data_IF_693559767197
#
_entry.id   IF_693559767197
#
_cell.length_a   1.000
_cell.length_b   1.000
_cell.length_c   1.000
_cell.angle_alpha   90.00
_cell.angle_beta   90.00
_cell.angle_gamma   90.00
#
_symmetry.space_group_name_H-M   'P 1'
#
loop_
_entity.id
_entity.type
_entity.pdbx_description
1 polymer ?
#
# COMPACT_ATOMS: atom_id res chain seq x y z
N UNK A 1 4.41 -15.51 -2.83
CA UNK A 1 4.49 -14.94 -4.11
C UNK A 1 3.73 -13.68 -3.63
N UNK A 2 4.57 -12.22 -3.62
CA UNK A 2 3.81 -10.73 -3.13
C UNK A 2 3.75 -9.98 -4.53
N UNK A 3 2.88 -8.61 -4.32
CA UNK A 3 2.67 -7.43 -4.89
C UNK A 3 3.18 -6.91 -4.45
N UNK A 4 3.67 -5.31 -5.49
CA UNK A 4 3.94 -4.78 -4.38
C UNK A 4 4.36 -3.12 -5.25
N UNK A 5 3.84 -1.78 -4.69
CA UNK A 5 3.82 -0.76 -5.16
C UNK A 5 5.08 0.17 -4.80
N UNK A 6 5.62 0.84 -5.58
CA UNK A 6 6.16 2.19 -5.33
C UNK A 6 5.87 3.38 -5.04
N UNK A 7 6.40 4.31 -3.84
CA UNK A 7 5.95 5.40 -3.93
C UNK A 7 7.01 6.30 -3.45
N UNK A 8 7.18 8.76 -3.37
CA UNK A 8 7.76 8.96 -3.49
C UNK A 8 8.27 9.41 -2.03
N UNK A 9 9.49 9.37 -1.41
CA UNK A 9 9.80 10.02 -0.35
C UNK A 9 10.73 11.13 -0.81
N UNK A 10 11.15 12.00 0.11
CA UNK A 10 11.59 13.12 -0.41
C UNK A 10 12.95 12.71 -0.79
N UNK A 11 13.60 12.27 -0.54
CA UNK A 11 15.03 12.14 -1.24
C UNK A 11 14.93 10.34 -2.09
N UNK A 12 14.06 9.95 -2.80
CA UNK A 12 13.89 9.01 -3.24
C UNK A 12 12.73 8.04 -3.42
N UNK A 13 12.20 7.06 -3.33
CA UNK A 13 11.22 5.84 -3.58
C UNK A 13 11.87 5.04 -2.68
N UNK A 14 10.49 3.98 -2.22
CA UNK A 14 10.19 3.23 -1.48
C UNK A 14 9.48 2.26 -1.83
N UNK A 15 9.14 0.82 -1.37
CA UNK A 15 8.70 -0.02 -1.83
C UNK A 15 7.39 -0.53 -0.74
N UNK A 16 6.15 -0.66 -0.89
CA UNK A 16 5.18 -1.64 0.09
C UNK A 16 5.17 -2.96 -0.54
N UNK A 17 4.64 -4.04 0.22
CA UNK A 17 4.19 -4.98 -0.31
C UNK A 17 2.99 -5.92 0.10
N UNK A 18 2.28 -6.87 -0.58
CA UNK A 18 1.63 -7.50 0.22
C UNK A 18 1.61 -8.70 -0.13
N UNK A 19 0.91 -10.05 0.06
CA UNK A 19 0.45 -11.57 -0.22
C UNK A 19 -0.35 -10.98 -1.41
N UNK A 20 0.04 -12.05 -2.37
CA UNK A 20 -1.07 -12.52 -2.83
C UNK A 20 -2.17 -13.19 -3.01
N UNK A 21 -2.82 -12.59 -3.23
CA UNK A 21 -4.60 -13.48 -2.52
C UNK A 21 -4.68 -12.83 -0.98
N UNK A 22 -3.97 -12.20 -0.24
CA UNK A 22 -4.37 -11.45 0.83
C UNK A 22 -5.67 -10.66 0.66
N UNK A 23 -6.40 -10.28 -0.21
CA UNK A 23 -7.79 -9.59 -0.55
C UNK A 23 -8.21 -10.21 -2.00
N UNK A 24 -9.61 -10.52 -1.77
CA UNK A 24 -10.25 -10.94 -3.24
C UNK A 24 -10.97 -9.92 -3.63
N UNK A 25 -11.09 -10.32 -5.00
CA UNK A 25 -12.47 -9.27 -5.44
C UNK A 25 -14.10 -9.41 -4.45
N UNK A 26 -14.45 -8.45 -4.26
CA UNK A 26 -15.57 -8.18 -3.20
C UNK A 26 -15.70 -8.08 -2.09
N UNK A 27 -14.33 -8.05 -1.58
CA UNK A 27 -14.09 -8.14 -0.35
C UNK A 27 -13.99 -6.56 0.48
N UNK A 28 -14.07 -6.63 1.33
CA UNK A 28 -14.10 -5.01 1.67
C UNK A 28 -13.09 -4.69 2.79
N UNK A 29 -11.96 -4.06 1.90
CA UNK A 29 -10.49 -3.99 2.85
C UNK A 29 -10.63 -2.56 3.58
N UNK A 30 -10.13 -2.40 4.76
CA UNK A 30 -9.56 -0.97 5.45
C UNK A 30 -8.11 -0.46 5.75
N UNK A 31 -7.88 0.14 5.05
CA UNK A 31 -6.13 0.61 5.11
C UNK A 31 -6.16 1.41 6.40
N UNK A 32 -5.53 1.17 7.69
CA UNK A 32 -5.53 1.60 8.92
C UNK A 32 -3.93 2.44 8.88
N UNK A 33 -3.83 3.27 9.29
CA UNK A 33 -2.60 3.76 9.89
C UNK A 33 -2.18 4.94 10.96
N UNK A 34 -1.04 4.96 11.59
CA UNK A 34 -1.23 5.48 13.22
C UNK A 34 -1.81 7.10 12.41
N UNK A 35 -0.68 7.71 11.91
CA UNK A 35 -0.26 8.57 11.37
C UNK A 35 0.27 9.08 9.44
N UNK A 36 -1.16 9.94 9.06
CA UNK A 36 -1.17 10.36 7.70
C UNK A 36 -0.41 11.26 7.46
N UNK A 37 1.21 11.58 6.97
CA UNK A 37 1.89 12.44 6.80
C UNK A 37 1.50 12.94 5.14
N UNK A 38 2.61 12.48 4.47
CA UNK A 38 2.26 12.67 2.78
C UNK A 38 1.25 12.13 2.40
N UNK A 39 1.08 10.54 2.64
CA UNK A 39 0.20 10.00 2.63
C UNK A 39 0.69 8.73 1.02
N UNK A 40 2.17 8.99 0.96
CA UNK A 40 2.67 8.14 -0.14
C UNK A 40 2.33 6.60 0.22
N UNK A 41 2.71 6.25 1.41
CA UNK A 41 2.35 4.94 2.24
C UNK A 41 1.14 4.48 1.78
N UNK A 42 -0.22 5.33 2.55
CA UNK A 42 -1.47 4.99 2.57
C UNK A 42 -2.01 4.84 0.69
N UNK A 43 -1.69 5.89 -0.33
CA UNK A 43 -1.87 5.84 -2.06
C UNK A 43 -1.29 4.68 -1.94
N UNK A 44 0.23 3.99 -1.80
CA UNK A 44 0.79 3.14 -2.28
C UNK A 44 -0.42 1.52 -2.03
N UNK A 45 -0.98 1.65 -0.75
CA UNK A 45 -1.46 0.35 0.22
C UNK A 45 -2.53 0.27 -0.49
N UNK A 46 -3.32 1.04 -0.71
CA UNK A 46 -4.61 1.73 -1.38
C UNK A 46 -4.67 1.21 -3.15
N UNK A 47 -3.35 1.47 -4.12
CA UNK A 47 -3.46 0.45 -4.97
C UNK A 47 -3.13 -0.86 -5.13
N UNK A 48 -2.53 -1.57 -3.62
CA UNK A 48 -2.30 -3.18 -3.58
C UNK A 48 -3.91 -3.30 -3.48
N UNK A 49 -5.14 -3.11 -3.09
CA UNK A 49 -6.30 -3.60 -3.14
C UNK A 49 -6.89 -3.59 -4.26
#
# INVERSE_FOLDING_TARGET
EVVGEEYTLEYGTDRIEMHVGAVHPGERAIVVDDLIATGGTLCAATRLL
#
